data_IF_987300530490
#
_entry.id   IF_987300530490
#
_cell.length_a   1.000
_cell.length_b   1.000
_cell.length_c   1.000
_cell.angle_alpha   90.00
_cell.angle_beta   90.00
_cell.angle_gamma   90.00
#
_symmetry.space_group_name_H-M   'P 1'
#
loop_
_entity.id
_entity.type
_entity.pdbx_description
1 polymer ?
#
# COMPACT_ATOMS: atom_id res chain seq x y z
N UNK A 1 -22.98 -5.30 22.23
CA UNK A 1 -22.98 -5.04 21.38
C UNK A 1 -22.71 -5.93 19.89
N UNK A 2 -24.48 -6.91 19.74
CA UNK A 2 -24.62 -8.14 19.10
C UNK A 2 -25.05 -7.68 18.18
N UNK A 3 -25.25 -6.39 17.57
CA UNK A 3 -25.71 -5.79 16.20
C UNK A 3 -24.50 -5.36 15.10
N UNK A 4 -24.03 -5.72 13.99
CA UNK A 4 -23.26 -4.65 13.27
C UNK A 4 -24.54 -4.08 12.34
N UNK A 5 -24.00 -2.72 12.32
CA UNK A 5 -25.04 -1.30 11.63
C UNK A 5 -24.28 -1.24 10.45
N UNK A 6 -22.84 -1.66 10.05
CA UNK A 6 -22.02 -1.31 8.55
C UNK A 6 -22.56 -2.06 7.90
N UNK A 7 -21.99 -3.25 8.10
CA UNK A 7 -21.84 -4.38 7.33
C UNK A 7 -23.00 -5.22 6.96
N UNK A 8 -23.08 -5.87 5.64
CA UNK A 8 -24.18 -6.70 5.27
C UNK A 8 -24.10 -8.04 5.96
N UNK A 9 -25.15 -8.53 5.54
CA UNK A 9 -25.03 -10.22 6.32
C UNK A 9 -24.58 -11.01 5.76
N UNK A 10 -23.88 -10.61 4.21
CA UNK A 10 -23.42 -12.08 3.45
C UNK A 10 -21.52 -11.91 4.17
N UNK A 11 -21.00 -9.94 4.06
CA UNK A 11 -19.75 -10.26 4.63
C UNK A 11 -20.33 -10.87 6.55
N UNK A 12 -21.32 -10.26 7.35
CA UNK A 12 -21.03 -11.05 8.49
C UNK A 12 -21.45 -12.70 8.89
N UNK A 13 -22.11 -13.24 7.95
CA UNK A 13 -22.32 -14.94 7.45
C UNK A 13 -20.88 -15.06 7.69
N UNK A 14 -19.86 -14.97 6.29
CA UNK A 14 -18.37 -15.59 6.07
C UNK A 14 -17.76 -14.87 6.96
N UNK A 15 -17.53 -14.04 8.01
CA UNK A 15 -16.69 -14.23 9.01
C UNK A 15 -17.26 -14.77 9.80
N UNK A 16 -18.45 -15.33 10.33
CA UNK A 16 -18.92 -16.00 11.32
C UNK A 16 -18.42 -17.40 11.33
N UNK A 17 -18.83 -17.98 9.86
CA UNK A 17 -18.18 -18.86 9.43
C UNK A 17 -16.70 -19.57 9.37
N UNK A 18 -15.87 -18.26 9.43
CA UNK A 18 -14.80 -18.55 9.61
C UNK A 18 -14.23 -18.99 11.30
N UNK A 19 -14.78 -17.70 12.00
CA UNK A 19 -14.64 -17.66 13.70
C UNK A 19 -15.13 -19.25 14.23
N UNK A 20 -16.07 -19.97 13.63
CA UNK A 20 -16.87 -21.05 14.28
C UNK A 20 -15.84 -22.15 13.74
N UNK A 21 -15.01 -22.12 12.88
CA UNK A 21 -13.92 -23.23 12.62
C UNK A 21 -12.74 -22.62 13.32
N UNK A 22 -12.11 -21.01 13.18
CA UNK A 22 -11.05 -21.28 13.69
C UNK A 22 -10.98 -21.08 15.38
N UNK A 23 -11.73 -20.70 15.84
CA UNK A 23 -11.94 -20.24 17.06
C UNK A 23 -12.37 -21.23 18.20
N UNK A 24 -11.48 -22.18 18.74
CA UNK A 24 -11.88 -23.71 19.26
C UNK A 24 -11.43 -23.44 20.88
N UNK A 25 -11.84 -24.15 21.92
CA UNK A 25 -10.88 -24.31 22.95
C UNK A 25 -9.57 -24.62 22.85
N UNK A 26 -9.11 -25.22 21.55
CA UNK A 26 -8.10 -26.41 21.57
C UNK A 26 -6.75 -24.80 20.87
N UNK A 27 -7.85 -23.82 20.38
CA UNK A 27 -6.11 -22.70 19.42
C UNK A 27 -7.06 -21.55 19.94
N UNK A 28 -6.52 -21.00 20.97
CA UNK A 28 -6.74 -19.64 21.59
C UNK A 28 -7.82 -19.60 22.86
N UNK A 29 -8.34 -21.12 23.48
CA UNK A 29 -8.64 -20.96 24.66
C UNK A 29 -10.13 -20.11 24.69
N UNK A 30 -10.54 -19.79 23.67
CA UNK A 30 -11.96 -19.32 23.16
C UNK A 30 -12.81 -20.18 22.60
N UNK A 31 -13.89 -19.90 22.60
CA UNK A 31 -15.05 -21.15 21.76
C UNK A 31 -16.05 -19.76 21.37
N UNK A 32 -15.80 -19.57 19.93
CA UNK A 32 -16.81 -18.65 19.29
C UNK A 32 -18.42 -19.29 19.44
N UNK A 33 -19.07 -18.56 20.02
CA UNK A 33 -20.37 -18.79 20.40
C UNK A 33 -21.48 -18.17 19.86
N UNK A 34 -22.41 -18.23 19.58
CA UNK A 34 -23.94 -17.98 19.41
C UNK A 34 -23.60 -15.89 19.87
N UNK A 35 -23.58 -16.42 20.96
CA UNK A 35 -23.61 -15.03 21.54
C UNK A 35 -22.22 -13.96 21.23
N UNK A 36 -21.29 -14.53 20.59
CA UNK A 36 -20.12 -13.76 20.55
C UNK A 36 -20.39 -13.52 18.69
N UNK A 37 -21.23 -14.05 17.89
CA UNK A 37 -21.13 -14.08 16.37
C UNK A 37 -21.82 -12.60 16.30
N UNK A 38 -21.53 -12.13 15.06
CA UNK A 38 -22.01 -10.96 14.43
C UNK A 38 -23.54 -11.09 13.89
N UNK A 39 -24.53 -10.27 14.28
CA UNK A 39 -25.80 -10.07 13.86
C UNK A 39 -25.86 -8.84 12.73
N UNK A 40 -26.65 -9.05 12.02
CA UNK A 40 -27.18 -7.88 10.71
C UNK A 40 -27.98 -7.31 11.80
N UNK A 41 -27.59 -5.27 11.99
CA UNK A 41 -28.35 -4.73 12.30
C UNK A 41 -28.65 -3.37 11.46
N UNK A 42 -28.92 -3.46 10.07
CA UNK A 42 -28.58 -2.43 9.23
C UNK A 42 -29.27 -3.05 8.12
N UNK A 43 -30.53 -2.69 7.42
CA UNK A 43 -31.17 -3.02 6.29
C UNK A 43 -30.49 -2.30 4.99
N UNK A 44 -30.72 -2.84 4.40
CA UNK A 44 -29.78 -1.85 2.46
C UNK A 44 -31.18 -2.13 1.93
N UNK A 45 -31.16 -0.81 0.80
CA UNK A 45 -32.45 -0.95 0.25
C UNK A 45 -32.04 -2.14 -1.42
N UNK A 46 -33.00 -2.57 -1.71
CA UNK A 46 -32.95 -4.04 -2.60
C UNK A 46 -32.30 -2.98 -4.03
N UNK A 47 -31.05 -3.63 -4.45
CA UNK A 47 -30.54 -3.42 -5.61
C UNK A 47 -30.90 -3.54 -7.23
N UNK A 48 -31.24 -3.33 -7.81
CA UNK A 48 -31.92 -3.79 -9.61
C UNK A 48 -30.91 -4.63 -9.75
N UNK A 49 -29.72 -4.65 -9.52
CA UNK A 49 -28.47 -6.20 -9.97
C UNK A 49 -28.44 -6.49 -8.66
N UNK A 50 -28.88 -7.47 -8.13
CA UNK A 50 -28.49 -8.06 -6.82
C UNK A 50 -27.33 -8.76 -6.63
N UNK A 51 -26.87 -9.39 -8.17
CA UNK A 51 -25.65 -10.24 -8.34
C UNK A 51 -24.51 -9.70 -8.20
N UNK A 52 -24.68 -8.10 -8.56
CA UNK A 52 -23.47 -7.41 -8.56
C UNK A 52 -23.29 -6.73 -6.70
N UNK A 53 -23.93 -6.64 -6.07
CA UNK A 53 -23.98 -5.79 -4.74
C UNK A 53 -23.15 -7.14 -3.58
N UNK A 54 -22.35 -6.64 -3.80
CA UNK A 54 -21.33 -7.24 -2.03
C UNK A 54 -21.51 -8.82 -2.20
N UNK A 55 -20.21 -9.69 -2.70
CA UNK A 55 -20.58 -10.91 -3.35
C UNK A 55 -19.97 -12.03 -1.78
N UNK A 56 -19.85 -12.82 -1.92
CA UNK A 56 -19.72 -13.80 -0.99
C UNK A 56 -18.32 -13.68 -0.36
N UNK A 57 -17.22 -14.14 0.55
CA UNK A 57 -16.13 -14.08 0.90
C UNK A 57 -15.46 -14.22 -0.08
N UNK A 58 -14.14 -14.23 -0.89
CA UNK A 58 -13.35 -14.45 -1.70
C UNK A 58 -12.17 -15.20 -1.39
N UNK A 59 -11.54 -16.57 -1.68
CA UNK A 59 -10.36 -16.54 -1.37
C UNK A 59 -9.45 -16.47 -2.41
N UNK A 60 -8.74 -15.76 -2.72
CA UNK A 60 -7.67 -15.73 -3.88
C UNK A 60 -6.37 -16.12 -3.58
N UNK A 61 -5.79 -17.52 -4.09
CA UNK A 61 -4.81 -17.69 -3.92
C UNK A 61 -3.56 -17.69 -5.36
N UNK A 62 -2.22 -17.17 -4.92
CA UNK A 62 -1.22 -17.11 -5.96
C UNK A 62 -0.27 -18.64 -5.59
N UNK A 63 -0.63 -19.41 -6.58
CA UNK A 63 0.35 -20.89 -6.77
C UNK A 63 1.61 -20.54 -7.15
N UNK A 64 3.12 -20.26 -6.44
CA UNK A 64 4.10 -19.95 -6.41
C UNK A 64 5.16 -20.74 -6.98
N UNK A 65 4.24 -22.50 -7.00
CA UNK A 65 5.72 -23.43 -7.15
C UNK A 65 6.41 -23.14 -8.94
N UNK A 66 7.04 -24.21 -8.73
CA UNK A 66 8.32 -23.83 -9.99
C UNK A 66 7.18 -24.51 -11.15
N UNK A 67 6.45 -25.34 -11.14
CA UNK A 67 5.42 -26.19 -12.26
C UNK A 67 4.46 -24.83 -12.27
N UNK A 68 4.02 -24.16 -11.73
CA UNK A 68 2.98 -22.72 -11.88
C UNK A 68 3.36 -21.94 -12.26
N UNK A 69 4.75 -21.60 -11.96
CA UNK A 69 5.21 -20.57 -13.02
C UNK A 69 5.84 -20.96 -14.28
N UNK A 70 6.46 -22.29 -14.39
CA UNK A 70 6.66 -22.74 -15.94
C UNK A 70 5.92 -22.38 -16.63
N UNK A 71 4.91 -22.13 -16.72
CA UNK A 71 3.95 -22.02 -17.53
C UNK A 71 3.10 -20.40 -18.27
N UNK A 72 3.81 -19.62 -17.20
CA UNK A 72 3.86 -18.20 -17.59
C UNK A 72 5.32 -17.69 -18.56
N UNK A 73 4.39 -16.22 -18.95
CA UNK A 73 5.47 -16.17 -20.41
C UNK A 73 6.69 -15.15 -19.58
N UNK A 74 7.66 -15.00 -19.65
CA UNK A 74 9.23 -14.85 -19.68
C UNK A 74 9.48 -13.81 -18.68
N UNK A 75 8.24 -12.61 -18.82
CA UNK A 75 7.84 -11.47 -17.87
C UNK A 75 7.51 -11.51 -16.86
N UNK A 76 6.32 -12.23 -16.49
CA UNK A 76 5.42 -12.80 -15.45
C UNK A 76 6.49 -14.15 -14.74
N UNK A 77 7.35 -14.92 -15.17
CA UNK A 77 7.97 -15.82 -14.32
C UNK A 77 9.31 -14.70 -13.31
N UNK A 78 9.50 -13.58 -14.22
CA UNK A 78 10.47 -12.87 -12.97
C UNK A 78 10.09 -11.93 -11.74
N UNK A 79 8.98 -12.17 -11.59
CA UNK A 79 8.01 -11.29 -10.75
C UNK A 79 8.57 -12.56 -9.06
N UNK A 80 8.64 -12.03 -8.25
CA UNK A 80 8.34 -12.68 -6.84
C UNK A 80 7.42 -12.76 -6.53
N UNK A 81 6.74 -13.25 -5.35
CA UNK A 81 5.76 -13.66 -5.09
C UNK A 81 4.64 -12.62 -4.45
N UNK A 82 5.02 -11.47 -3.86
CA UNK A 82 4.39 -9.91 -3.70
C UNK A 82 4.33 -9.46 -4.68
N UNK A 83 4.72 -9.75 -5.92
CA UNK A 83 4.07 -9.04 -7.03
C UNK A 83 3.48 -9.67 -7.65
N UNK A 84 3.37 -10.88 -8.03
CA UNK A 84 2.25 -11.55 -8.43
C UNK A 84 0.79 -11.76 -7.80
N UNK A 85 0.89 -11.45 -6.39
CA UNK A 85 -0.13 -11.05 -4.86
C UNK A 85 -1.05 -9.70 -5.44
N UNK A 86 0.36 -8.63 -5.79
CA UNK A 86 -0.35 -7.29 -6.10
C UNK A 86 -0.42 -7.22 -7.36
N UNK A 87 -0.27 -7.58 -8.30
CA UNK A 87 -1.17 -7.78 -10.07
C UNK A 87 -2.59 -8.59 -9.54
N UNK A 88 -2.64 -9.49 -8.91
CA UNK A 88 -3.91 -10.37 -8.58
C UNK A 88 -4.98 -9.49 -8.20
N UNK A 89 -4.27 -8.62 -6.91
CA UNK A 89 -5.36 -7.21 -6.03
C UNK A 89 -5.40 -6.42 -7.20
N UNK A 90 -4.37 -5.81 -8.11
CA UNK A 90 -5.06 -5.19 -9.16
C UNK A 90 -5.71 -5.42 -10.49
N UNK A 91 -5.90 -6.71 -10.95
CA UNK A 91 -7.08 -7.23 -11.70
C UNK A 91 -8.13 -7.40 -10.80
N UNK A 92 -8.42 -8.01 -9.57
CA UNK A 92 -9.59 -7.71 -8.90
C UNK A 92 -9.66 -6.33 -8.68
N UNK A 93 -9.30 -5.45 -8.21
CA UNK A 93 -9.41 -4.37 -8.38
C UNK A 93 -10.28 -3.79 -9.54
N UNK A 94 -9.57 -4.09 -10.66
CA UNK A 94 -10.21 -3.39 -11.94
C UNK A 94 -11.67 -4.24 -12.08
N UNK A 95 -11.79 -5.39 -12.03
CA UNK A 95 -12.46 -6.14 -11.87
C UNK A 95 -14.28 -5.40 -11.38
N UNK A 96 -13.81 -5.34 -9.82
CA UNK A 96 -14.67 -4.27 -9.30
C UNK A 96 -14.95 -3.23 -9.42
N UNK A 97 -14.37 -2.32 -10.42
CA UNK A 97 -14.39 -1.31 -10.89
C UNK A 97 -15.17 -0.70 -11.94
N UNK A 98 -14.86 -1.93 -12.68
CA UNK A 98 -15.49 -2.36 -14.10
C UNK A 98 -17.13 -1.74 -14.34
N UNK A 99 -17.32 -0.69 -15.56
CA UNK A 99 -18.41 0.02 -15.54
C UNK A 99 -19.85 -0.24 -15.88
N UNK A 100 -19.78 -1.58 -16.20
CA UNK A 100 -20.59 -2.20 -16.37
C UNK A 100 -20.97 -3.60 -15.65
N UNK A 101 -19.99 -4.25 -15.30
CA UNK A 101 -19.89 -5.44 -14.40
C UNK A 101 -19.61 -5.43 -13.15
N UNK A 102 -19.10 -4.50 -13.04
CA UNK A 102 -18.08 -4.18 -11.65
C UNK A 102 -19.17 -4.41 -10.61
N UNK A 103 -19.13 -3.92 -9.05
CA UNK A 103 -19.60 -4.32 -7.82
C UNK A 103 -20.18 -2.84 -7.76
N UNK A 104 -21.72 -3.17 -7.30
CA UNK A 104 -22.82 -1.97 -6.76
C UNK A 104 -22.31 -1.67 -4.92
N UNK A 105 -21.95 -0.59 -4.80
CA UNK A 105 -21.84 -0.25 -3.60
C UNK A 105 -23.16 0.73 -3.47
N UNK A 106 -23.14 0.72 -2.11
CA UNK A 106 -24.46 1.68 -1.51
C UNK A 106 -23.92 2.93 -1.26
N UNK A 107 -24.12 4.23 -1.88
CA UNK A 107 -23.86 5.48 -1.10
C UNK A 107 -25.25 5.90 -1.10
N UNK A 108 -25.41 6.95 0.47
CA UNK A 108 -25.70 7.56 1.28
C UNK A 108 -26.17 8.81 0.07
N UNK A 109 -24.82 9.73 -0.79
CA UNK A 109 -25.33 10.82 -1.64
C UNK A 109 -26.12 10.89 -2.57
N UNK A 110 -26.07 9.57 -3.10
CA UNK A 110 -26.72 9.43 -4.26
C UNK A 110 -27.98 9.53 -3.89
N UNK A 111 -28.59 10.50 -5.08
CA UNK A 111 -29.73 10.73 -5.16
C UNK A 111 -30.43 11.04 -4.19
N UNK A 112 -31.71 11.06 -3.73
CA UNK A 112 -32.55 11.88 -2.47
C UNK A 112 -32.54 10.38 -1.71
N UNK A 113 -31.92 9.97 -0.36
CA UNK A 113 -31.91 8.92 0.47
C UNK A 113 -30.99 7.69 -0.18
N UNK A 114 -30.05 8.58 -0.80
CA UNK A 114 -28.77 6.82 -1.10
C UNK A 114 -29.40 6.43 -2.44
N UNK A 115 -28.62 5.78 -2.76
CA UNK A 115 -28.47 4.70 -4.35
C UNK A 115 -27.01 3.63 -4.35
N UNK A 116 -27.78 2.87 -4.99
CA UNK A 116 -26.32 1.95 -5.60
C UNK A 116 -25.76 2.97 -6.79
N UNK A 117 -24.35 2.65 -6.70
CA UNK A 117 -23.45 2.95 -7.75
C UNK A 117 -22.47 1.96 -8.20
N UNK A 118 -21.50 1.84 -8.82
CA UNK A 118 -20.61 1.09 -9.66
C UNK A 118 -19.31 1.74 -8.17
N UNK A 119 -18.59 0.52 -8.09
CA UNK A 119 -17.37 0.54 -6.76
C UNK A 119 -16.53 1.39 -7.37
N UNK A 120 -15.88 2.36 -6.63
CA UNK A 120 -14.66 2.84 -6.94
C UNK A 120 -13.50 3.13 -6.52
N UNK A 121 -12.37 3.33 -6.78
CA UNK A 121 -10.88 2.87 -5.58
C UNK A 121 -11.63 3.26 -4.41
N UNK A 122 -11.72 4.61 -4.15
CA UNK A 122 -11.81 4.87 -2.88
C UNK A 122 -12.83 4.31 -1.94
N UNK A 123 -13.29 3.49 -2.51
CA UNK A 123 -14.37 3.05 -1.28
C UNK A 123 -13.61 1.50 -1.20
N UNK A 124 -12.63 1.08 -1.38
CA UNK A 124 -11.61 -0.27 -1.17
C UNK A 124 -10.44 -0.13 -0.09
N UNK A 125 -10.16 -0.68 0.28
CA UNK A 125 -9.04 -0.94 1.95
C UNK A 125 -8.50 -2.09 1.55
N UNK A 126 -7.22 -2.07 1.11
CA UNK A 126 -5.99 -2.96 1.75
C UNK A 126 -5.55 -3.26 3.10
N UNK A 127 -5.78 -4.03 3.61
CA UNK A 127 -5.59 -4.36 5.03
C UNK A 127 -4.24 -5.70 4.96
N UNK A 128 -3.10 -5.07 5.69
CA UNK A 128 -2.06 -6.10 5.51
C UNK A 128 -2.02 -6.44 7.51
N UNK A 129 -1.15 -7.17 7.65
CA UNK A 129 -0.68 -7.56 9.07
C UNK A 129 0.38 -7.27 8.96
N UNK A 130 1.50 -6.73 8.33
CA UNK A 130 2.54 -6.09 8.59
C UNK A 130 2.75 -5.08 6.84
N UNK A 131 3.24 -3.89 7.49
CA UNK A 131 3.55 -2.96 6.12
C UNK A 131 4.70 -2.64 5.58
N UNK A 132 5.48 -3.20 6.53
CA UNK A 132 7.22 -3.81 6.40
C UNK A 132 7.44 -4.45 5.04
N UNK A 133 7.93 -3.84 4.25
CA UNK A 133 8.57 -5.05 2.99
C UNK A 133 7.46 -5.33 2.00
N UNK A 134 6.03 -4.60 2.42
CA UNK A 134 5.11 -5.09 1.35
C UNK A 134 4.72 -3.78 0.76
N UNK A 135 3.87 -2.75 1.52
CA UNK A 135 3.72 -1.42 1.22
C UNK A 135 4.11 -1.07 0.08
N UNK A 136 5.63 -0.85 -0.73
CA UNK A 136 6.64 -0.49 -1.44
C UNK A 136 6.01 -1.00 -2.75
N UNK A 137 6.38 -2.57 -2.62
CA UNK A 137 5.72 -3.01 -3.85
C UNK A 137 4.27 -3.12 -4.23
N UNK A 138 3.42 -3.31 -3.26
CA UNK A 138 2.03 -2.58 -3.85
C UNK A 138 1.86 -1.97 -3.91
N UNK A 139 1.97 -0.14 -3.52
CA UNK A 139 1.77 1.00 -4.49
C UNK A 139 1.86 1.24 -5.35
N UNK A 140 3.55 0.13 -5.99
CA UNK A 140 4.41 0.75 -7.23
C UNK A 140 3.59 0.03 -7.97
N UNK A 141 3.27 -1.08 -8.08
CA UNK A 141 2.29 -2.21 -9.02
C UNK A 141 1.34 -1.48 -8.84
N UNK A 142 0.49 -1.36 -8.23
CA UNK A 142 -0.99 -0.60 -7.93
C UNK A 142 -1.31 0.74 -8.97
N UNK A 143 -0.09 1.41 -8.46
CA UNK A 143 0.50 2.91 -9.47
C UNK A 143 0.91 2.32 -10.97
N UNK A 144 1.69 1.55 -11.43
CA UNK A 144 1.82 0.85 -12.41
C UNK A 144 0.55 0.49 -13.46
N UNK A 145 0.00 0.19 -12.90
CA UNK A 145 -1.62 -0.16 -13.31
C UNK A 145 -2.57 0.49 -13.36
N UNK A 146 -2.53 1.79 -13.08
CA UNK A 146 -3.42 2.97 -13.19
C UNK A 146 -4.38 3.22 -12.09
N UNK A 147 -4.22 2.48 -10.99
CA UNK A 147 -4.88 2.22 -9.98
C UNK A 147 -4.01 3.38 -8.56
N UNK A 148 -5.14 4.54 -8.43
CA UNK A 148 -4.70 5.17 -7.53
C UNK A 148 -4.59 4.42 -5.71
N UNK A 149 -3.37 4.50 -5.41
CA UNK A 149 -3.46 3.52 -4.13
C UNK A 149 -2.76 5.18 -3.17
N UNK A 150 -2.54 4.93 -1.81
CA UNK A 150 -1.82 5.34 -1.20
C UNK A 150 -1.77 4.37 0.71
N UNK A 151 -0.66 4.43 0.97
CA UNK A 151 -0.89 4.00 2.41
C UNK A 151 -0.37 5.16 3.65
N UNK A 152 -0.93 4.87 4.68
CA UNK A 152 -0.18 5.66 6.03
C UNK A 152 0.62 5.36 6.45
N UNK A 153 2.09 6.03 5.76
CA UNK A 153 3.38 4.77 6.48
C UNK A 153 3.49 5.98 7.50
N UNK A 154 3.87 5.14 8.80
CA UNK A 154 4.42 6.34 10.05
C UNK A 154 5.82 6.20 9.34
N UNK A 155 6.33 5.47 8.97
CA UNK A 155 7.66 5.58 8.54
C UNK A 155 8.32 6.57 6.93
N UNK A 156 7.14 7.13 6.48
CA UNK A 156 7.69 7.55 5.16
C UNK A 156 7.95 9.17 5.63
N UNK A 157 7.26 9.79 6.36
CA UNK A 157 7.71 11.17 6.87
C UNK A 157 8.89 11.54 6.70
N UNK A 158 9.87 10.88 7.52
CA UNK A 158 11.48 11.01 7.45
C UNK A 158 12.15 11.06 6.53
N UNK A 159 11.73 9.92 5.55
CA UNK A 159 12.15 9.78 4.41
C UNK A 159 11.43 10.28 3.20
N UNK A 160 11.16 11.58 3.03
CA UNK A 160 10.75 12.08 2.30
C UNK A 160 11.85 13.20 1.55
N UNK A 161 12.04 13.41 0.51
CA UNK A 161 13.37 14.50 -0.07
C UNK A 161 13.34 15.65 0.44
N UNK A 162 12.02 16.58 1.19
CA UNK A 162 11.82 17.56 1.54
C UNK A 162 12.42 17.39 3.21
N UNK A 163 12.03 16.19 3.46
CA UNK A 163 12.19 15.96 5.57
C UNK A 163 13.37 16.06 5.71
N UNK A 164 14.45 15.12 4.42
CA UNK A 164 15.33 14.51 4.36
C UNK A 164 16.64 16.00 3.95
N UNK A 165 16.51 16.71 2.80
CA UNK A 165 16.86 17.66 2.94
C UNK A 165 17.00 18.93 4.53
N UNK A 166 15.95 19.23 4.83
CA UNK A 166 16.02 19.84 6.07
C UNK A 166 16.53 19.22 7.16
N UNK A 167 16.95 17.89 7.41
CA UNK A 167 17.70 16.93 8.39
C UNK A 167 19.29 17.51 8.27
N UNK A 168 19.51 17.10 6.22
CA UNK A 168 20.72 17.29 6.02
C UNK A 168 21.42 18.92 6.54
N UNK A 169 20.63 19.83 5.71
CA UNK A 169 20.87 20.71 6.53
C UNK A 169 21.31 21.39 7.85
N UNK A 170 20.29 20.76 8.98
CA UNK A 170 20.55 20.91 10.16
C UNK A 170 21.68 20.23 10.91
N UNK A 171 22.23 18.71 9.99
CA UNK A 171 23.14 18.28 10.44
C UNK A 171 24.92 19.07 10.04
N UNK A 172 24.22 20.06 8.68
CA UNK A 172 25.47 20.41 8.43
C UNK A 172 25.40 21.77 9.03
N UNK A 173 24.75 22.66 9.72
CA UNK A 173 24.92 23.52 10.40
C UNK A 173 25.46 22.96 11.90
N UNK A 174 25.28 21.58 12.39
CA UNK A 174 25.47 21.15 13.52
C UNK A 174 27.06 20.91 13.31
N UNK A 175 27.55 20.07 12.18
CA UNK A 175 28.63 19.74 11.64
C UNK A 175 29.19 19.96 10.12
N UNK A 176 29.57 20.86 10.19
CA UNK A 176 29.71 21.53 8.18
C UNK A 176 31.12 20.19 7.80
N UNK A 177 31.54 19.27 8.50
CA UNK A 177 32.56 18.44 8.40
C UNK A 177 32.18 17.15 7.75
N UNK A 178 31.03 16.78 7.88
CA UNK A 178 30.07 15.74 7.07
C UNK A 178 30.02 15.81 5.61
N UNK A 179 30.67 15.05 4.88
CA UNK A 179 29.98 15.15 2.95
C UNK A 179 28.87 14.87 2.97
N UNK A 180 28.54 13.78 3.26
CA UNK A 180 27.40 13.55 2.55
C UNK A 180 26.09 14.27 3.15
N UNK A 181 25.75 14.75 4.15
CA UNK A 181 24.58 15.92 4.55
C UNK A 181 24.52 16.96 3.97
N UNK A 182 26.36 17.56 3.75
CA UNK A 182 26.86 18.73 2.77
C UNK A 182 26.41 18.46 1.35
N UNK A 183 26.41 17.10 0.86
CA UNK A 183 26.78 17.06 -1.00
C UNK A 183 25.23 16.58 -0.82
N UNK A 184 24.20 16.39 0.23
CA UNK A 184 22.60 16.17 -0.07
C UNK A 184 22.29 17.35 -0.20
N UNK A 185 22.66 18.71 0.61
CA UNK A 185 22.01 19.65 0.55
C UNK A 185 22.62 20.88 -1.00
N UNK A 186 23.64 20.64 -1.13
CA UNK A 186 24.45 21.28 -2.83
C UNK A 186 23.07 20.65 -3.58
N UNK A 187 22.68 19.35 -3.53
CA UNK A 187 22.03 18.90 -4.62
C UNK A 187 20.71 19.21 -4.48
N UNK A 188 20.21 19.66 -3.37
CA UNK A 188 18.82 19.54 -3.09
C UNK A 188 18.09 20.79 -3.96
N UNK A 189 16.74 21.13 -4.17
CA UNK A 189 16.10 22.07 -4.90
C UNK A 189 16.61 23.50 -4.12
N UNK A 190 16.91 23.19 -2.90
CA UNK A 190 17.63 25.20 -1.86
C UNK A 190 18.81 25.55 -2.85
N UNK A 191 19.85 25.02 -3.48
CA UNK A 191 20.87 25.12 -3.41
C UNK A 191 20.85 24.87 -5.12
N UNK A 192 20.40 23.59 -5.52
CA UNK A 192 20.30 23.46 -7.32
C UNK A 192 21.11 23.38 -7.85
N UNK A 193 22.55 22.02 -7.16
CA UNK A 193 23.69 21.91 -7.78
C UNK A 193 23.29 20.74 -8.62
N UNK A 194 24.21 20.38 -10.06
CA UNK A 194 24.09 19.51 -10.77
C UNK A 194 25.10 18.65 -10.06
N UNK A 195 24.92 17.15 -10.53
CA UNK A 195 25.98 16.31 -10.62
C UNK A 195 27.33 16.53 -10.93
N UNK A 196 27.02 17.00 -12.25
CA UNK A 196 28.44 17.53 -13.11
C UNK A 196 29.05 19.00 -12.24
N UNK A 197 28.47 19.85 -11.80
CA UNK A 197 28.91 20.47 -10.81
C UNK A 197 29.77 20.47 -9.62
N UNK A 198 28.88 19.58 -9.08
CA UNK A 198 29.29 18.68 -7.64
C UNK A 198 30.66 18.13 -8.19
N UNK A 199 30.51 17.18 -8.80
CA UNK A 199 31.72 16.59 -9.51
C UNK A 199 32.86 17.31 -9.88
N UNK A 200 33.13 17.94 -10.69
CA UNK A 200 34.08 19.40 -11.57
C UNK A 200 34.42 19.96 -9.60
N UNK A 201 33.41 20.73 -8.67
CA UNK A 201 34.14 21.22 -7.65
C UNK A 201 34.99 20.16 -6.34
N UNK A 202 34.39 18.51 -6.60
CA UNK A 202 34.99 18.06 -5.82
C UNK A 202 36.63 17.47 -6.91
N UNK A 203 36.40 17.48 -8.40
CA UNK A 203 37.61 17.45 -9.02
C UNK A 203 38.65 18.88 -8.74
N UNK A 204 38.59 19.63 -8.87
CA UNK A 204 39.02 20.61 -8.37
C UNK A 204 39.97 20.60 -6.88
N UNK A 205 39.08 20.58 -6.09
CA UNK A 205 38.83 20.33 -4.65
C UNK A 205 40.56 19.24 -4.69
N UNK A 206 39.66 18.01 -4.90
CA UNK A 206 41.11 17.31 -4.91
C UNK A 206 43.12 17.53 -5.25
N UNK A 207 42.52 18.45 -6.52
CA UNK A 207 43.79 18.55 -7.65
C UNK A 207 44.23 20.16 -6.79
N UNK A 208 44.23 20.86 -5.65
CA UNK A 208 44.17 21.98 -4.97
C UNK A 208 44.64 21.20 -3.66
N UNK A 209 44.16 19.99 -2.78
CA UNK A 209 44.74 19.61 -1.82
C UNK A 209 45.83 18.94 -1.78
N UNK A 210 46.99 19.53 -1.03
CA UNK A 210 48.48 18.57 -0.98
C UNK A 210 48.30 17.37 -0.55
N UNK A 211 48.98 16.68 -0.96
CA UNK A 211 49.03 14.93 -1.09
C UNK A 211 49.37 14.74 0.21
N UNK A 212 48.17 14.65 1.44
CA UNK A 212 48.08 13.65 2.57
C UNK A 212 47.43 14.69 3.32
N UNK A 213 46.00 14.78 2.85
CA UNK A 213 45.18 15.53 3.90
C UNK A 213 43.80 15.58 2.96
N UNK A 214 42.99 14.47 3.03
CA UNK A 214 41.91 14.17 2.76
C UNK A 214 40.59 14.86 4.05
N UNK A 215 40.15 15.84 3.57
CA UNK A 215 39.41 17.01 4.68
C UNK A 215 37.88 17.10 3.97
N UNK A 216 37.41 16.45 2.90
CA UNK A 216 36.27 16.62 2.92
C UNK A 216 35.70 17.49 2.04
N UNK A 217 34.70 17.43 1.59
CA UNK A 217 33.80 18.33 0.75
C UNK A 217 34.15 19.84 1.76
N UNK A 218 34.15 20.22 2.78
CA UNK A 218 34.07 21.44 3.10
C UNK A 218 35.27 22.37 3.35
N UNK A 219 36.42 21.33 3.50
CA UNK A 219 37.93 21.78 3.63
C UNK A 219 38.28 22.49 2.31
#
# INVERSE_FOLDING_TARGET
>A
LHQNFRSRDTVLTGINDIFYRIMTENLGNIRYTEDAALHPGAVFAEAAEPERVGGLSELLMVDTGDEALAGLDEETADYTAKELEAKLIAAKIREMTDPEHGFLVWDKKAGEGGGYRTAQFRDMVILLRSTAGWTETLLQILLNEGIPAYAESRMGYFNTLEVETVLSMLAVIDNPMQDIPLAAVLKSPVVGMSDRELATMMADYRSCADKGQDRGIYA
#
